data_IF_777223922714
#
_entry.id   IF_777223922714
#
_cell.length_a   1.000
_cell.length_b   1.000
_cell.length_c   1.000
_cell.angle_alpha   90.00
_cell.angle_beta   90.00
_cell.angle_gamma   90.00
#
_symmetry.space_group_name_H-M   'P 1'
#
loop_
_entity.id
_entity.type
_entity.pdbx_description
1 polymer ?
#
# COMPACT_ATOMS: atom_id res chain seq x y z
N UNK A 1 -25.44 -1.17 27.83
CA UNK A 1 -23.87 -0.85 28.09
C UNK A 1 -23.41 -0.73 27.20
N UNK A 2 -22.68 0.16 26.54
CA UNK A 2 -22.24 1.43 24.96
C UNK A 2 -21.57 -0.08 24.35
N UNK A 3 -22.17 -0.02 23.07
CA UNK A 3 -21.34 -0.56 22.01
C UNK A 3 -21.03 0.69 21.39
N UNK A 4 -20.04 0.91 21.73
CA UNK A 4 -19.43 2.59 20.93
C UNK A 4 -18.60 2.00 20.17
N UNK A 5 -19.10 1.74 19.29
CA UNK A 5 -18.11 1.30 17.93
C UNK A 5 -17.79 2.02 17.47
N UNK A 6 -16.27 2.29 17.64
CA UNK A 6 -15.16 3.04 16.90
C UNK A 6 -14.99 3.60 15.80
N UNK A 7 -16.71 4.11 15.22
CA UNK A 7 -16.59 4.09 13.99
C UNK A 7 -15.79 5.29 13.68
N UNK A 8 -14.28 5.57 13.16
CA UNK A 8 -13.42 6.31 13.28
C UNK A 8 -13.67 6.47 11.66
N UNK A 9 -14.50 7.72 10.99
CA UNK A 9 -14.61 7.69 10.03
C UNK A 9 -13.03 8.46 9.11
N UNK A 10 -12.60 7.00 9.16
CA UNK A 10 -11.20 6.99 8.26
C UNK A 10 -11.53 7.49 6.60
N UNK A 11 -11.75 8.85 6.40
CA UNK A 11 -11.38 9.54 5.29
C UNK A 11 -11.07 8.99 4.11
N UNK A 12 -11.83 8.37 3.01
CA UNK A 12 -11.13 7.30 2.13
C UNK A 12 -9.85 8.17 1.42
N UNK A 13 -8.98 7.19 2.09
CA UNK A 13 -7.75 7.69 1.61
C UNK A 13 -7.62 7.25 0.02
N UNK A 14 -7.24 8.21 -0.95
CA UNK A 14 -6.91 7.78 -1.93
C UNK A 14 -6.51 6.53 -2.45
N UNK A 15 -7.20 5.59 -2.60
CA UNK A 15 -6.49 4.36 -2.77
C UNK A 15 -6.32 4.57 -4.44
N UNK A 16 -4.60 4.27 -4.52
CA UNK A 16 -4.42 4.15 -5.66
C UNK A 16 -5.49 3.38 -7.04
N UNK A 17 -5.56 4.21 -7.73
CA UNK A 17 -6.37 3.84 -9.31
C UNK A 17 -6.04 2.06 -9.13
N UNK A 18 -6.77 1.19 -9.04
CA UNK A 18 -7.24 -0.26 -9.37
C UNK A 18 -7.16 -0.22 -10.97
N UNK A 19 -6.71 -0.49 -11.61
CA UNK A 19 -6.72 -1.08 -13.25
C UNK A 19 -7.81 -2.46 -13.27
N UNK A 20 -8.92 -2.55 -14.07
CA UNK A 20 -9.25 -4.14 -14.35
C UNK A 20 -8.96 -4.56 -15.11
N UNK A 21 -8.80 -3.83 -16.27
CA UNK A 21 -8.66 -4.25 -17.58
C UNK A 21 -7.33 -3.89 -18.13
N UNK A 22 -6.68 -4.79 -19.05
CA UNK A 22 -5.43 -4.71 -19.81
C UNK A 22 -4.90 -2.58 -20.66
N UNK A 23 -5.98 -2.40 -20.98
CA UNK A 23 -6.60 -0.88 -21.20
C UNK A 23 -6.53 -0.21 -20.87
N UNK A 24 -7.13 -0.40 -18.99
CA UNK A 24 -6.99 0.48 -17.93
C UNK A 24 -5.62 1.03 -17.41
N UNK A 25 -5.14 -0.20 -17.84
CA UNK A 25 -4.06 -0.84 -16.75
C UNK A 25 -2.66 0.49 -18.00
N UNK A 26 -2.92 0.35 -18.88
CA UNK A 26 -1.87 1.00 -20.04
C UNK A 26 -2.29 2.44 -20.26
N UNK A 27 -3.59 3.12 -20.02
CA UNK A 27 -3.82 4.38 -19.73
C UNK A 27 -3.70 4.92 -18.42
N UNK A 28 -3.40 3.94 -16.98
CA UNK A 28 -3.15 4.15 -15.80
C UNK A 28 -0.90 4.67 -16.01
N UNK A 29 -0.38 3.53 -17.03
CA UNK A 29 0.70 3.89 -17.05
C UNK A 29 1.29 5.25 -18.20
N UNK A 30 0.56 5.32 -19.07
CA UNK A 30 0.59 6.81 -19.93
C UNK A 30 0.37 7.67 -18.86
N UNK A 31 -0.42 8.10 -18.12
CA UNK A 31 -0.85 8.82 -17.32
C UNK A 31 0.61 9.68 -16.74
N UNK A 32 0.90 11.05 -16.61
CA UNK A 32 1.98 11.33 -15.91
C UNK A 32 1.71 11.30 -14.33
N UNK A 33 0.34 10.83 -13.76
CA UNK A 33 -0.21 10.99 -12.45
C UNK A 33 0.52 10.17 -11.58
N UNK A 34 1.77 9.71 -11.58
CA UNK A 34 2.86 9.05 -10.51
C UNK A 34 3.22 9.69 -9.57
N UNK A 35 2.15 10.22 -8.94
CA UNK A 35 2.56 11.21 -7.41
C UNK A 35 3.19 10.55 -6.56
N UNK A 36 4.32 10.34 -6.41
CA UNK A 36 5.25 10.55 -5.21
C UNK A 36 4.97 11.17 -4.57
N UNK A 37 4.69 10.09 -2.73
CA UNK A 37 4.55 11.06 -1.88
C UNK A 37 5.94 12.38 -1.28
N UNK A 38 5.49 13.15 -1.42
CA UNK A 38 6.65 14.13 -0.67
C UNK A 38 7.64 13.86 0.40
N UNK A 39 7.14 13.04 1.38
CA UNK A 39 7.39 12.63 2.49
C UNK A 39 8.88 12.30 2.71
N UNK A 40 9.57 12.53 3.46
CA UNK A 40 10.85 11.46 4.03
C UNK A 40 10.84 10.52 4.61
N UNK A 41 9.69 10.34 5.50
CA UNK A 41 9.79 9.42 6.61
C UNK A 41 8.32 8.62 6.36
N UNK A 42 8.23 7.50 6.55
CA UNK A 42 7.12 6.09 6.35
C UNK A 42 5.73 6.76 7.32
N UNK A 43 6.35 7.65 8.32
CA UNK A 43 5.16 7.96 9.59
C UNK A 43 4.41 9.58 8.49
N UNK A 44 5.27 10.54 7.55
CA UNK A 44 4.76 11.24 7.13
C UNK A 44 3.70 11.02 6.05
N UNK A 45 4.17 9.72 5.48
CA UNK A 45 3.94 9.51 4.33
C UNK A 45 2.19 8.52 5.02
N UNK A 46 1.93 8.18 5.73
CA UNK A 46 1.16 7.34 6.50
C UNK A 46 -0.09 8.67 6.61
N UNK A 47 0.71 9.71 7.61
CA UNK A 47 -0.30 10.99 7.68
C UNK A 47 -0.95 11.52 6.43
N UNK A 48 -0.05 11.83 5.30
CA UNK A 48 -0.20 11.87 4.11
C UNK A 48 -1.29 11.56 3.31
N UNK A 49 -0.99 10.03 3.18
CA UNK A 49 -2.13 8.88 2.74
C UNK A 49 -3.77 9.23 3.40
N UNK A 50 -3.64 9.76 4.54
CA UNK A 50 -4.74 9.94 5.72
C UNK A 50 -4.96 8.80 6.35
N UNK A 51 -4.12 7.64 6.62
CA UNK A 51 -5.14 6.71 7.02
C UNK A 51 -4.23 6.93 8.91
N UNK A 52 -3.73 8.00 9.19
CA UNK A 52 -2.94 8.23 10.64
C UNK A 52 -3.59 9.36 10.52
N UNK A 53 -3.53 10.05 11.94
CA UNK A 53 -3.53 11.78 12.17
C UNK A 53 -1.90 11.72 13.27
N UNK A 54 -1.82 13.53 12.94
CA UNK A 54 -0.94 13.92 13.71
C UNK A 54 -0.59 13.63 14.85
N UNK A 55 -1.68 13.01 15.64
CA UNK A 55 -1.81 12.50 16.83
C UNK A 55 -1.21 10.97 17.45
N UNK A 56 -2.03 9.81 16.92
CA UNK A 56 -1.73 8.93 16.30
C UNK A 56 0.11 8.59 15.62
N UNK A 57 0.73 9.71 15.16
CA UNK A 57 1.94 9.90 14.87
C UNK A 57 2.64 10.02 15.69
N UNK A 58 2.41 11.08 16.82
CA UNK A 58 3.27 11.26 17.66
C UNK A 58 3.32 10.40 19.15
N UNK A 59 2.24 9.40 19.17
CA UNK A 59 2.03 8.54 20.04
C UNK A 59 2.83 7.48 20.23
N UNK A 60 3.11 6.95 18.84
CA UNK A 60 3.73 5.94 18.29
C UNK A 60 4.83 6.27 18.30
N UNK A 61 5.43 7.42 17.73
CA UNK A 61 6.76 7.81 18.32
C UNK A 61 7.34 8.11 19.68
N UNK A 62 6.60 8.73 20.02
CA UNK A 62 7.37 8.04 21.86
C UNK A 62 7.15 7.38 22.09
N UNK A 63 6.68 6.09 22.28
CA UNK A 63 6.39 4.47 22.31
C UNK A 63 7.84 3.98 21.81
N UNK A 64 7.79 3.93 20.53
CA UNK A 64 9.29 3.34 19.82
C UNK A 64 10.28 4.14 20.41
N UNK A 65 9.99 5.29 21.02
CA UNK A 65 11.52 5.92 21.84
C UNK A 65 11.61 5.46 23.13
N UNK A 66 11.04 5.41 24.02
CA UNK A 66 10.51 4.29 24.90
C UNK A 66 11.23 3.02 25.03
N UNK A 67 10.27 2.24 23.89
CA UNK A 67 11.45 0.56 23.59
C UNK A 67 12.50 0.80 22.94
N UNK A 68 13.21 1.70 22.33
CA UNK A 68 14.48 1.78 22.16
C UNK A 68 15.55 2.09 23.25
N UNK A 69 14.81 2.37 24.54
CA UNK A 69 15.60 3.16 25.74
C UNK A 69 15.39 1.84 26.24
N UNK A 70 14.79 1.31 26.13
CA UNK A 70 14.63 -0.58 26.80
C UNK A 70 15.52 -1.65 25.68
N UNK A 71 16.57 -1.41 24.96
CA UNK A 71 17.01 -2.03 23.53
C UNK A 71 16.11 -2.75 22.60
N UNK A 72 14.82 -2.57 23.03
CA UNK A 72 13.87 -3.01 21.84
C UNK A 72 13.82 -2.14 20.67
N UNK A 73 14.27 -2.69 19.49
CA UNK A 73 14.17 -1.83 18.28
C UNK A 73 12.89 -2.21 17.05
N UNK A 74 11.76 -1.48 17.07
CA UNK A 74 10.44 -2.04 16.59
C UNK A 74 10.21 -1.09 15.41
N UNK A 75 9.96 -1.35 14.41
CA UNK A 75 9.72 -0.37 13.12
C UNK A 75 8.40 0.47 13.61
N UNK A 76 8.02 1.42 13.38
CA UNK A 76 7.06 2.62 13.76
C UNK A 76 6.00 2.05 12.94
N UNK A 77 5.80 1.49 11.62
CA UNK A 77 4.76 1.05 10.74
C UNK A 77 4.35 -0.85 11.61
N UNK A 78 5.11 -1.46 12.08
CA UNK A 78 4.58 -2.53 12.63
C UNK A 78 3.87 -2.34 13.94
N UNK A 79 4.63 -1.49 15.02
CA UNK A 79 3.99 -0.74 15.96
C UNK A 79 2.37 -0.35 15.89
N UNK A 80 1.93 0.31 14.45
CA UNK A 80 0.65 0.86 14.25
C UNK A 80 0.07 -0.22 13.97
N UNK A 81 0.40 -1.58 13.26
CA UNK A 81 -0.61 -2.51 12.80
C UNK A 81 -0.76 -2.92 14.49
N UNK A 82 0.09 -3.46 15.17
CA UNK A 82 -0.07 -4.06 16.47
C UNK A 82 -1.17 -3.16 17.13
N UNK A 83 -1.28 -2.08 17.67
CA UNK A 83 -1.97 -0.91 17.59
C UNK A 83 -3.32 -1.51 17.39
N UNK A 84 -3.42 -1.78 15.96
CA UNK A 84 -4.79 -1.98 15.34
C UNK A 84 -4.97 -0.45 14.79
N UNK A 85 -3.99 0.26 14.17
CA UNK A 85 -4.48 1.73 14.29
C UNK A 85 -4.61 1.36 12.74
N UNK A 86 -3.80 0.95 11.68
CA UNK A 86 -3.86 0.27 10.31
C UNK A 86 -3.29 -0.69 10.28
N UNK A 87 -3.94 -1.69 9.37
CA UNK A 87 -3.75 -2.68 8.45
C UNK A 87 -2.31 -3.40 7.89
N UNK A 88 -1.82 -4.12 7.61
CA UNK A 88 -0.45 -4.96 7.11
C UNK A 88 -0.41 -4.44 6.17
N UNK A 89 -2.01 -4.75 5.39
CA UNK A 89 -2.33 -4.11 3.84
C UNK A 89 -2.21 -2.99 3.89
N UNK A 90 -2.73 -1.90 4.46
CA UNK A 90 -2.75 -0.50 4.45
C UNK A 90 -1.13 0.01 4.89
N UNK A 91 -0.64 -0.62 5.13
CA UNK A 91 0.82 -0.14 5.45
C UNK A 91 1.65 -0.47 4.30
N UNK A 92 1.43 -1.74 3.37
CA UNK A 92 2.24 -1.97 1.94
C UNK A 92 2.11 -1.01 1.08
N UNK A 93 0.76 -1.05 0.60
CA UNK A 93 -0.14 -0.03 -0.09
C UNK A 93 0.51 1.69 0.69
N UNK A 94 0.34 2.46 1.57
CA UNK A 94 1.17 3.34 1.49
C UNK A 94 2.75 3.76 1.51
N UNK A 95 3.73 2.63 2.01
CA UNK A 95 4.92 2.58 1.07
C UNK A 95 4.95 2.42 -0.02
N UNK A 96 4.44 1.19 -0.75
CA UNK A 96 4.80 1.07 -2.48
C UNK A 96 3.89 2.82 -2.83
N UNK A 97 3.44 3.32 -2.48
CA UNK A 97 2.58 4.69 -3.21
C UNK A 97 3.95 5.14 -2.69
N UNK A 98 4.21 5.63 -1.56
CA UNK A 98 5.60 6.45 -1.28
C UNK A 98 6.70 6.66 -1.74
N UNK A 99 6.76 5.31 -2.24
CA UNK A 99 8.26 4.65 -3.26
C UNK A 99 7.97 5.02 -4.55
N UNK A 100 6.59 5.47 -4.80
CA UNK A 100 6.30 5.27 -6.63
C UNK A 100 5.82 4.09 -6.94
N UNK A 101 6.16 2.94 -6.32
CA UNK A 101 5.40 1.83 -6.77
C UNK A 101 3.95 1.90 -7.39
N UNK A 102 3.82 1.50 -8.28
CA UNK A 102 2.35 1.14 -8.53
C UNK A 102 1.54 -0.50 -8.10
N UNK A 103 0.59 -0.74 -6.92
CA UNK A 103 0.15 -1.38 -6.47
C UNK A 103 -0.96 -2.28 -7.07
N UNK A 104 -1.22 -3.33 -7.71
CA UNK A 104 -2.53 -3.77 -8.60
C UNK A 104 -2.70 -4.79 -7.72
N UNK A 105 -4.18 -5.19 -7.50
CA UNK A 105 -4.51 -6.66 -6.78
C UNK A 105 -4.85 -7.51 -8.23
N UNK A 106 -4.44 -8.30 -8.36
CA UNK A 106 -4.83 -9.40 -9.13
C UNK A 106 -6.51 -9.78 -8.95
N UNK A 107 -6.92 -10.11 -7.89
CA UNK A 107 -8.17 -10.83 -7.98
C UNK A 107 -9.01 -10.42 -8.91
N UNK A 108 -9.08 -8.51 -8.36
CA UNK A 108 -9.82 -8.50 -9.50
C UNK A 108 -9.96 -8.28 -10.61
N UNK A 109 -8.60 -8.48 -11.18
CA UNK A 109 -8.02 -8.17 -12.80
C UNK A 109 -8.47 -8.61 -13.62
N UNK A 110 -8.92 -8.51 -14.92
CA UNK A 110 -9.11 -9.51 -15.91
C UNK A 110 -7.68 -9.63 -17.04
N UNK A 111 -7.26 -10.80 -17.03
CA UNK A 111 -5.77 -11.06 -17.42
C UNK A 111 -6.43 -11.37 -18.74
N UNK A 112 -5.18 -10.83 -19.99
CA UNK A 112 -5.90 -11.05 -21.08
C UNK A 112 -4.99 -12.61 -21.16
N UNK A 113 -5.82 -13.75 -21.83
CA UNK A 113 -5.50 -15.33 -22.09
C UNK A 113 -4.23 -15.33 -22.92
N UNK A 114 -4.06 -14.70 -24.36
CA UNK A 114 -2.83 -14.80 -25.17
C UNK A 114 -1.85 -13.78 -24.70
N UNK A 115 -1.49 -12.94 -23.95
CA UNK A 115 -0.53 -12.64 -22.86
C UNK A 115 -0.08 -13.09 -21.70
N UNK A 116 -0.98 -14.18 -21.16
CA UNK A 116 -0.79 -15.16 -20.42
C UNK A 116 -0.11 -16.15 -21.27
N UNK A 117 -0.46 -16.68 -22.47
CA UNK A 117 0.10 -17.61 -23.19
C UNK A 117 1.58 -17.39 -23.59
N UNK A 118 2.04 -16.47 -23.77
CA UNK A 118 3.44 -16.11 -24.25
C UNK A 118 4.77 -16.19 -22.98
N UNK A 119 3.72 -16.49 -21.85
CA UNK A 119 4.94 -16.48 -20.63
C UNK A 119 4.80 -18.38 -20.02
N UNK A 120 5.79 -18.87 -20.45
CA UNK A 120 5.48 -20.38 -19.93
C UNK A 120 5.27 -20.20 -18.39
N UNK A 121 4.93 -21.60 -17.59
CA UNK A 121 4.67 -21.72 -16.58
C UNK A 121 5.82 -21.24 -14.93
N UNK A 122 6.63 -22.40 -15.97
CA UNK A 122 7.72 -22.02 -15.14
C UNK A 122 8.92 -20.94 -15.06
N UNK A 123 8.57 -19.79 -15.95
CA UNK A 123 9.47 -18.74 -15.94
C UNK A 123 8.63 -17.95 -15.02
N UNK A 124 7.10 -17.68 -14.80
CA UNK A 124 6.38 -16.77 -13.91
C UNK A 124 6.52 -17.42 -13.14
N UNK A 125 6.54 -18.89 -12.59
CA UNK A 125 6.56 -18.85 -11.45
C UNK A 125 8.36 -18.91 -10.68
N UNK A 126 8.93 -18.90 -11.36
CA UNK A 126 10.79 -19.01 -11.14
C UNK A 126 11.44 -17.27 -10.59
N UNK A 127 10.34 -16.27 -11.55
CA UNK A 127 10.59 -15.05 -11.54
C UNK A 127 9.53 -14.52 -10.89
N UNK A 128 8.72 -15.30 -9.92
CA UNK A 128 7.65 -14.08 -9.20
C UNK A 128 6.89 -13.37 -10.25
N UNK A 129 6.28 -13.53 -11.31
CA UNK A 129 5.61 -12.77 -12.17
C UNK A 129 4.30 -13.43 -12.88
N UNK A 130 3.82 -12.27 -13.56
CA UNK A 130 2.67 -12.74 -14.02
C UNK A 130 2.20 -12.38 -15.34
N UNK A 131 1.83 -12.41 -16.66
CA UNK A 131 1.54 -11.47 -17.62
C UNK A 131 0.29 -10.80 -17.56
N UNK A 132 0.30 -9.55 -17.43
CA UNK A 132 -1.15 -8.46 -17.42
C UNK A 132 -1.83 -8.66 -18.52
N UNK A 133 -1.19 -8.11 -19.62
CA UNK A 133 -1.63 -7.56 -21.39
C UNK A 133 -0.44 -8.03 -21.97
N UNK A 134 -0.56 -7.56 -23.09
CA UNK A 134 0.32 -7.79 -24.53
C UNK A 134 0.10 -6.50 -24.92
N UNK A 135 0.88 -5.66 -25.68
CA UNK A 135 1.00 -4.50 -26.93
C UNK A 135 0.76 -6.08 -28.15
N UNK A 136 -0.42 -5.51 -28.71
CA UNK A 136 -0.88 -5.57 -30.15
C UNK A 136 -0.90 -4.63 -31.22
#
# INVERSE_FOLDING_TARGET
MADETLSNPVVAAAHPPQPRTPGELWQLLDSPAGRTLSARHVGEALVQSGLIDEQHLREALRTQLEERRLGLHRQLGEQLVDAGIITEHQLRQTIAAWLGNRVIDPTHYRFDPEAVALVPPAVAQREAVVPLGHFA
#
